data_IF_294550967995
#
_entry.id   IF_294550967995
#
_cell.length_a   1.000
_cell.length_b   1.000
_cell.length_c   1.000
_cell.angle_alpha   90.00
_cell.angle_beta   90.00
_cell.angle_gamma   90.00
#
_symmetry.space_group_name_H-M   'P 1'
#
loop_
_entity.id
_entity.type
_entity.pdbx_description
1 polymer ?
#
# COMPACT_ATOMS: atom_id res chain seq x y z
N UNK A 1 -14.63 -30.66 33.35
CA UNK A 1 -14.54 -31.49 32.03
C UNK A 1 -13.81 -31.13 30.92
N UNK A 2 -12.56 -31.50 30.00
CA UNK A 2 -12.16 -31.27 29.44
C UNK A 2 -13.30 -31.20 27.92
N UNK A 3 -13.42 -30.10 27.72
CA UNK A 3 -13.87 -30.16 25.63
C UNK A 3 -13.06 -30.73 25.20
N UNK A 4 -13.08 -31.72 24.18
CA UNK A 4 -12.58 -32.67 23.67
C UNK A 4 -12.67 -31.97 22.46
N UNK A 5 -11.90 -30.98 21.74
CA UNK A 5 -11.89 -30.53 20.50
C UNK A 5 -11.80 -31.51 19.69
N UNK A 6 -12.90 -31.81 18.30
CA UNK A 6 -12.94 -32.98 17.45
C UNK A 6 -11.68 -32.77 16.44
N UNK A 7 -11.05 -33.46 16.69
CA UNK A 7 -9.82 -33.65 15.55
C UNK A 7 -10.11 -33.89 14.50
N UNK A 8 -11.02 -33.88 13.90
CA UNK A 8 -11.84 -33.93 12.19
C UNK A 8 -11.87 -32.23 12.12
N UNK A 9 -12.52 -31.61 12.90
CA UNK A 9 -12.65 -30.13 13.14
C UNK A 9 -11.30 -29.25 12.22
N UNK A 10 -10.08 -29.31 13.17
CA UNK A 10 -9.10 -28.87 13.17
C UNK A 10 -8.42 -29.43 11.04
N UNK A 11 -9.05 -30.58 11.00
CA UNK A 11 -7.90 -31.07 9.90
C UNK A 11 -9.00 -30.67 8.79
N UNK A 12 -10.57 -30.30 8.86
CA UNK A 12 -11.14 -29.82 7.64
C UNK A 12 -10.92 -28.14 7.59
N UNK A 13 -10.84 -27.44 8.48
CA UNK A 13 -10.32 -25.57 8.97
C UNK A 13 -8.66 -25.80 7.61
N UNK A 14 -7.85 -26.48 8.22
CA UNK A 14 -6.49 -26.86 7.51
C UNK A 14 -6.67 -27.33 5.54
N UNK A 15 -7.35 -28.32 5.82
CA UNK A 15 -7.25 -28.48 4.40
C UNK A 15 -8.37 -27.57 3.69
N UNK A 16 -9.47 -27.18 4.37
CA UNK A 16 -9.54 -26.06 3.39
C UNK A 16 -8.76 -24.41 3.55
N UNK A 17 -8.22 -24.37 4.41
CA UNK A 17 -7.37 -23.00 4.28
C UNK A 17 -6.33 -23.41 3.35
N UNK A 18 -5.42 -24.72 3.53
CA UNK A 18 -4.58 -25.35 2.25
C UNK A 18 -5.16 -25.21 0.83
N UNK A 19 -6.34 -25.66 0.80
CA UNK A 19 -6.89 -25.72 -0.46
C UNK A 19 -7.28 -24.22 -1.05
N UNK A 20 -7.35 -23.42 -0.23
CA UNK A 20 -7.75 -21.94 -0.37
C UNK A 20 -6.67 -21.39 -1.37
N UNK A 21 -5.33 -21.64 -0.04
CA UNK A 21 -3.74 -21.31 -0.14
C UNK A 21 -2.80 -21.62 -1.47
N UNK A 22 -3.55 -22.87 -2.00
CA UNK A 22 -2.61 -23.35 -3.19
C UNK A 22 -3.36 -22.78 -4.51
N UNK A 23 -5.00 -22.32 -4.09
CA UNK A 23 -5.92 -22.14 -5.72
C UNK A 23 -5.66 -20.49 -5.57
N UNK A 24 -5.14 -19.95 -4.33
CA UNK A 24 -5.30 -18.37 -4.49
C UNK A 24 -3.88 -18.18 -4.95
N UNK A 25 -2.51 -18.73 -4.93
CA UNK A 25 -0.99 -18.95 -4.74
C UNK A 25 -1.03 -18.49 -6.01
N UNK A 26 -1.50 -19.97 -7.18
CA UNK A 26 -1.73 -20.02 -8.28
C UNK A 26 -1.91 -18.92 -8.97
N UNK A 27 -3.37 -18.58 -8.90
CA UNK A 27 -4.23 -17.43 -9.71
C UNK A 27 -3.27 -16.46 -9.26
N UNK A 28 -2.61 -15.53 -8.18
CA UNK A 28 -2.09 -14.75 -8.14
C UNK A 28 -0.71 -14.85 -8.79
N UNK A 29 -0.35 -15.26 -8.73
CA UNK A 29 0.82 -15.67 -9.90
C UNK A 29 0.50 -15.35 -11.21
N UNK A 30 -0.71 -15.73 -11.51
CA UNK A 30 -1.28 -15.53 -12.44
C UNK A 30 -1.61 -14.32 -13.23
N UNK A 31 -2.05 -13.44 -11.91
CA UNK A 31 -2.37 -12.08 -12.02
C UNK A 31 -1.70 -11.04 -12.02
N UNK A 32 -0.40 -11.56 -11.30
CA UNK A 32 0.80 -10.70 -10.95
C UNK A 32 1.65 -10.65 -12.71
N UNK A 33 1.39 -12.13 -13.62
CA UNK A 33 1.70 -12.07 -14.55
C UNK A 33 1.28 -11.21 -15.52
N UNK A 34 -0.11 -10.86 -15.72
CA UNK A 34 -1.10 -10.00 -16.78
C UNK A 34 -0.57 -8.57 -16.52
N UNK A 35 0.25 -8.55 -15.20
CA UNK A 35 0.67 -6.92 -15.06
C UNK A 35 2.14 -6.31 -16.28
N UNK A 36 1.97 -6.60 -17.27
CA UNK A 36 2.47 -6.34 -18.29
C UNK A 36 3.10 -4.83 -18.38
N UNK A 37 2.71 -3.83 -18.13
CA UNK A 37 2.94 -2.40 -18.37
C UNK A 37 2.92 -1.55 -17.03
N UNK A 38 3.35 -2.25 -15.82
CA UNK A 38 3.06 -1.68 -14.08
C UNK A 38 4.33 -1.98 -13.65
N UNK A 39 4.91 -1.68 -12.69
CA UNK A 39 5.89 -2.10 -11.36
C UNK A 39 4.81 -2.17 -10.67
N UNK A 40 4.59 -3.46 -10.51
CA UNK A 40 3.99 -4.20 -8.83
C UNK A 40 5.05 -4.26 -7.84
N UNK A 41 3.99 -2.87 -6.96
CA UNK A 41 5.36 -3.31 -5.45
C UNK A 41 4.29 -3.89 -4.24
N UNK A 42 4.92 -5.23 -3.59
CA UNK A 42 3.90 -5.24 -2.39
C UNK A 42 5.39 -4.88 -1.63
N UNK A 43 5.20 -4.80 -0.14
CA UNK A 43 6.74 -5.10 0.57
C UNK A 43 7.73 -4.67 -0.40
N UNK A 44 7.89 -3.71 -1.10
CA UNK A 44 9.03 -3.52 -2.52
C UNK A 44 9.43 -2.30 -2.55
N UNK A 45 10.16 -1.79 -3.25
CA UNK A 45 10.42 -0.79 -3.43
C UNK A 45 11.44 -0.61 -5.21
N UNK A 46 10.86 0.44 -5.56
CA UNK A 46 11.92 0.57 -7.10
C UNK A 46 12.39 1.98 -6.77
N UNK A 47 13.28 2.28 -7.84
CA UNK A 47 14.00 3.58 -7.95
C UNK A 47 13.91 4.29 -9.39
N UNK A 48 13.30 4.85 -9.32
CA UNK A 48 12.58 5.88 -10.79
C UNK A 48 13.25 7.34 -11.01
N UNK A 49 14.40 7.43 -12.02
CA UNK A 49 15.03 8.67 -11.98
C UNK A 49 15.64 9.57 -10.46
N UNK A 50 16.09 8.19 -9.27
CA UNK A 50 16.59 8.55 -8.66
C UNK A 50 15.75 9.02 -7.37
N UNK A 51 14.57 8.48 -7.49
CA UNK A 51 13.27 9.15 -6.99
C UNK A 51 12.83 7.46 -5.98
N UNK A 52 13.07 7.12 -4.51
CA UNK A 52 12.58 6.05 -3.93
C UNK A 52 11.55 5.83 -3.97
N UNK A 53 10.71 5.15 -4.32
CA UNK A 53 9.31 4.53 -4.16
C UNK A 53 9.27 3.27 -3.37
N UNK A 54 8.49 3.08 -2.15
CA UNK A 54 8.16 1.78 -1.86
C UNK A 54 6.15 1.66 -1.86
N UNK A 55 6.06 0.50 -1.61
CA UNK A 55 4.50 0.32 -2.27
C UNK A 55 4.23 -1.19 -0.81
N UNK A 56 3.30 -0.63 -0.44
CA UNK A 56 2.87 -2.12 0.78
C UNK A 56 1.53 -1.84 0.76
N UNK A 57 0.46 -2.85 0.93
CA UNK A 57 -0.59 -3.26 0.44
C UNK A 57 -1.48 -3.29 2.14
N UNK A 58 -0.71 -3.40 3.03
CA UNK A 58 -1.29 -3.87 4.69
C UNK A 58 -2.42 -2.72 4.85
N UNK A 59 -3.46 -3.24 5.48
CA UNK A 59 -4.83 -2.26 5.73
C UNK A 59 -5.01 -3.04 7.44
N UNK A 60 -5.48 -1.68 8.28
CA UNK A 60 -6.38 -2.87 9.37
C UNK A 60 -7.49 -3.34 8.77
N UNK A 61 -7.69 -4.65 9.55
CA UNK A 61 -8.66 -5.17 9.46
C UNK A 61 -9.93 -4.55 9.12
N UNK A 62 -11.09 -4.78 7.75
CA UNK A 62 -11.86 -4.12 7.40
C UNK A 62 -12.52 -5.24 6.46
N UNK A 63 -13.60 -5.57 6.70
CA UNK A 63 -14.61 -6.67 5.75
C UNK A 63 -13.64 -7.79 5.58
N UNK A 64 -13.96 -8.47 4.42
CA UNK A 64 -13.20 -10.06 4.24
C UNK A 64 -12.32 -9.60 3.27
N UNK A 65 -11.73 -8.17 3.15
CA UNK A 65 -10.51 -7.56 2.01
C UNK A 65 -9.09 -8.26 2.49
N UNK A 66 -8.41 -8.73 1.16
CA UNK A 66 -7.00 -9.05 0.97
C UNK A 66 -5.78 -8.15 1.80
N UNK A 67 -5.44 -8.74 2.39
CA UNK A 67 -3.84 -7.66 3.10
C UNK A 67 -4.58 -7.69 4.22
N UNK A 68 -5.86 -7.64 5.09
CA UNK A 68 -5.93 -7.68 6.74
C UNK A 68 -4.84 -7.94 7.68
N UNK A 69 -4.95 -7.19 8.94
CA UNK A 69 -4.31 -7.43 9.73
C UNK A 69 -4.56 -6.45 10.88
N UNK A 70 -4.62 -7.39 12.11
CA UNK A 70 -4.90 -6.66 13.39
C UNK A 70 -4.60 -5.08 13.52
N UNK A 71 -5.03 -4.36 13.60
CA UNK A 71 -4.44 -3.04 14.52
C UNK A 71 -3.49 -3.39 15.45
N UNK A 72 -2.42 -2.39 15.46
CA UNK A 72 -1.55 -2.40 16.40
C UNK A 72 -0.22 -3.20 16.01
N UNK A 73 0.13 -4.18 16.75
CA UNK A 73 1.72 -4.55 16.48
C UNK A 73 1.40 -5.40 14.78
N UNK A 74 1.08 -5.85 14.54
CA UNK A 74 1.03 -6.63 13.65
C UNK A 74 1.14 -5.84 12.15
N UNK A 75 0.36 -4.73 12.18
CA UNK A 75 0.73 -3.43 11.07
C UNK A 75 2.07 -2.78 11.58
N UNK A 76 2.35 -2.88 13.00
CA UNK A 76 3.49 -1.82 13.18
C UNK A 76 4.58 -3.22 12.62
N UNK A 77 4.45 -3.86 12.28
CA UNK A 77 5.61 -5.14 11.87
C UNK A 77 5.61 -4.66 10.38
N UNK A 78 5.02 -4.33 9.96
CA UNK A 78 4.92 -4.51 8.74
C UNK A 78 5.32 -2.96 8.17
N UNK A 79 5.18 -1.60 9.09
CA UNK A 79 5.41 -0.50 8.70
C UNK A 79 7.00 -0.35 9.38
N UNK A 80 7.79 -1.16 9.81
CA UNK A 80 8.94 -1.21 10.74
C UNK A 80 9.83 -1.88 9.65
N UNK A 81 9.42 -2.67 8.76
CA UNK A 81 10.00 -3.76 7.74
C UNK A 81 10.43 -1.71 5.82
N UNK A 82 9.72 -0.68 6.32
CA UNK A 82 10.07 0.29 5.64
C UNK A 82 11.37 0.28 5.91
N UNK A 83 12.30 0.54 4.95
CA UNK A 83 13.24 1.03 5.05
C UNK A 83 13.49 2.48 4.60
N UNK A 84 14.61 3.46 5.02
CA UNK A 84 15.30 4.51 5.28
C UNK A 84 15.54 5.22 4.03
N UNK A 85 14.87 6.92 4.00
CA UNK A 85 15.30 7.09 2.59
C UNK A 85 14.55 7.25 1.51
N UNK A 86 13.21 6.80 2.04
CA UNK A 86 12.05 6.99 0.69
C UNK A 86 11.42 8.19 0.38
N UNK A 87 11.31 8.43 -0.94
CA UNK A 87 10.62 9.76 -1.41
C UNK A 87 9.45 9.57 -1.08
N UNK A 88 8.72 8.91 -1.99
CA UNK A 88 7.57 8.48 -1.75
C UNK A 88 7.22 6.86 -1.53
N UNK A 89 6.26 7.54 -0.42
CA UNK A 89 5.61 5.76 0.00
C UNK A 89 4.26 5.51 -0.24
N UNK A 90 3.70 4.71 -0.94
CA UNK A 90 2.40 4.19 -1.24
C UNK A 90 1.98 2.74 -0.15
N UNK A 91 1.18 2.78 0.16
CA UNK A 91 -0.40 2.26 0.98
C UNK A 91 -1.43 2.20 0.52
N UNK A 92 -2.26 1.50 0.80
CA UNK A 92 -3.82 1.12 0.31
C UNK A 92 -4.12 1.86 1.29
N UNK A 93 -4.14 2.10 2.73
CA UNK A 93 -4.52 2.56 4.24
C UNK A 93 -3.74 4.48 4.03
N UNK A 94 -5.00 4.45 4.56
CA UNK A 94 -4.58 5.91 4.98
C UNK A 94 -3.72 6.07 6.38
N UNK A 95 -2.85 6.89 7.04
CA UNK A 95 -2.60 7.47 8.33
C UNK A 95 -3.65 7.95 9.06
N UNK A 96 -4.06 7.92 10.35
CA UNK A 96 -4.44 8.42 10.69
C UNK A 96 -4.79 9.99 10.79
N UNK A 97 -5.68 11.05 10.72
CA UNK A 97 -6.00 12.07 10.34
C UNK A 97 -5.53 12.62 8.93
N UNK A 98 -5.36 11.90 8.46
CA UNK A 98 -4.95 12.65 6.96
C UNK A 98 -5.75 11.36 5.78
N UNK A 99 -6.74 12.22 5.00
CA UNK A 99 -7.59 11.58 4.59
C UNK A 99 -8.45 10.12 5.21
N UNK A 100 -8.62 10.13 5.74
CA UNK A 100 -9.24 9.09 6.69
C UNK A 100 -10.39 8.99 7.49
N UNK A 101 -11.35 10.20 7.33
CA UNK A 101 -12.68 10.72 7.87
C UNK A 101 -13.54 9.71 7.03
N UNK A 102 -14.25 9.29 7.56
CA UNK A 102 -15.67 8.30 7.05
C UNK A 102 -16.49 10.05 6.68
N UNK A 103 -17.68 9.52 6.15
CA UNK A 103 -18.78 10.25 6.23
C UNK A 103 -19.92 10.86 7.36
N UNK A 104 -19.42 9.56 8.36
CA UNK A 104 -20.16 9.48 9.65
C UNK A 104 -19.30 10.62 10.80
N UNK A 105 -18.08 11.20 10.27
CA UNK A 105 -17.30 11.58 11.09
C UNK A 105 -16.05 10.95 11.49
N UNK A 106 -15.91 10.04 11.50
CA UNK A 106 -14.77 9.20 12.19
C UNK A 106 -13.55 9.30 11.73
N UNK A 107 -12.58 8.82 12.09
CA UNK A 107 -11.61 8.68 11.70
C UNK A 107 -10.91 7.32 11.57
N UNK A 108 -10.47 6.57 10.97
CA UNK A 108 -10.74 4.97 10.58
C UNK A 108 -8.69 4.88 9.87
N UNK A 109 -8.13 5.66 9.98
CA UNK A 109 -6.51 5.57 9.43
C UNK A 109 -5.92 5.08 10.44
N UNK A 110 -4.53 4.15 9.90
CA UNK A 110 -3.87 3.99 10.58
C UNK A 110 -2.88 5.02 12.11
N UNK A 111 -2.36 4.20 13.19
CA UNK A 111 -1.85 4.91 14.30
C UNK A 111 -0.64 5.06 14.23
N UNK A 112 -0.63 3.36 13.93
CA UNK A 112 1.08 2.94 13.32
C UNK A 112 1.67 2.94 12.01
N UNK A 113 0.78 3.81 11.54
CA UNK A 113 1.30 3.87 9.87
C UNK A 113 1.98 5.96 10.01
N UNK A 114 0.72 6.51 10.87
CA UNK A 114 0.58 7.49 11.28
C UNK A 114 2.45 8.12 11.72
N UNK A 115 2.71 6.98 13.16
CA UNK A 115 3.68 7.48 13.73
C UNK A 115 5.04 7.33 13.10
N UNK A 116 5.22 6.00 12.22
CA UNK A 116 5.76 5.48 11.63
C UNK A 116 6.90 6.46 10.93
N UNK A 117 5.52 6.78 9.64
CA UNK A 117 5.51 7.93 8.79
C UNK A 117 6.25 9.25 9.58
N UNK A 118 5.66 10.03 10.41
CA UNK A 118 6.18 11.38 10.96
C UNK A 118 7.33 11.04 11.85
N UNK A 119 7.53 10.20 12.16
CA UNK A 119 8.93 10.29 13.44
C UNK A 119 9.92 9.39 12.55
N UNK A 120 10.13 8.47 11.49
CA UNK A 120 10.86 7.22 10.73
C UNK A 120 11.26 7.50 9.69
N UNK A 121 10.06 7.07 8.46
CA UNK A 121 10.09 7.11 7.67
C UNK A 121 10.95 8.19 6.81
N UNK A 122 9.57 9.75 6.94
CA UNK A 122 9.70 11.00 6.67
C UNK A 122 9.90 11.05 4.72
N UNK A 123 8.86 10.25 4.51
CA UNK A 123 8.85 10.87 2.55
C UNK A 123 8.41 12.14 2.30
N UNK A 124 8.84 12.60 1.61
CA UNK A 124 8.13 13.44 0.83
C UNK A 124 6.52 13.95 0.83
N UNK A 125 6.00 12.81 0.34
CA UNK A 125 5.12 12.12 0.00
C UNK A 125 4.32 10.80 0.42
N UNK A 126 3.25 10.46 0.64
CA UNK A 126 2.90 9.60 1.13
C UNK A 126 0.90 9.38 0.42
N UNK A 127 1.63 8.86 -0.35
CA UNK A 127 -0.14 8.46 -1.28
C UNK A 127 -0.88 7.09 -0.89
N UNK A 128 -2.21 7.58 -0.64
CA UNK A 128 -2.82 6.05 -0.29
C UNK A 128 -4.22 6.16 -0.72
N UNK A 129 -5.24 5.40 -0.29
CA UNK A 129 -6.69 5.69 -1.28
C UNK A 129 -7.28 4.96 0.35
N UNK A 130 -8.27 4.16 -0.56
CA UNK A 130 -9.31 3.04 0.50
C UNK A 130 -10.66 4.11 1.15
N UNK A 131 -9.83 5.44 1.65
CA UNK A 131 -11.71 6.12 2.42
C UNK A 131 -11.85 7.05 1.32
N UNK A 132 -12.83 6.81 0.23
CA UNK A 132 -13.03 7.55 -0.33
C UNK A 132 -13.82 8.92 -0.41
N UNK A 133 -14.51 8.69 1.04
CA UNK A 133 -14.56 10.21 1.45
C UNK A 133 -13.24 11.11 1.70
N UNK A 134 -12.65 10.62 2.01
CA UNK A 134 -11.18 11.23 1.94
C UNK A 134 -10.14 11.65 1.08
N UNK A 135 -11.07 11.96 -0.04
CA UNK A 135 -10.43 12.44 -1.50
C UNK A 135 -9.38 13.57 -0.98
N UNK A 136 -8.42 13.51 -1.04
CA UNK A 136 -7.56 15.14 -0.80
C UNK A 136 -5.70 14.96 -0.18
N UNK A 137 -5.72 16.46 -0.59
CA UNK A 137 -4.62 16.93 0.17
C UNK A 137 -4.35 17.46 1.65
N UNK A 138 -3.56 16.94 2.44
CA UNK A 138 -2.86 17.64 3.85
C UNK A 138 -1.23 17.50 3.41
N UNK A 139 -1.30 18.21 4.78
CA UNK A 139 0.62 18.33 5.34
C UNK A 139 0.52 18.08 6.64
N UNK A 140 1.65 18.08 7.29
CA UNK A 140 2.44 18.40 8.23
C UNK A 140 3.16 19.09 8.18
N UNK A 141 3.57 20.22 7.33
CA UNK A 141 4.22 20.77 6.98
C UNK A 141 6.09 20.13 5.97
N UNK A 142 5.88 18.72 6.42
CA UNK A 142 7.09 18.03 5.45
C UNK A 142 6.27 17.04 4.59
N UNK A 143 6.12 16.25 4.46
CA UNK A 143 5.21 15.18 4.21
C UNK A 143 3.55 15.78 3.39
N UNK A 144 3.86 15.45 2.26
CA UNK A 144 2.26 15.82 1.49
C UNK A 144 1.71 14.40 1.68
N UNK A 145 0.45 14.11 2.41
CA UNK A 145 -0.59 12.87 2.17
C UNK A 145 -1.53 13.51 1.41
N UNK A 146 -1.95 12.41 0.48
CA UNK A 146 -2.67 12.60 -0.66
C UNK A 146 -3.45 11.04 -0.87
N UNK A 147 -4.30 11.41 -0.54
CA UNK A 147 -5.80 10.40 -0.54
C UNK A 147 -6.41 10.69 -1.85
N UNK A 148 -5.81 9.19 -2.88
CA UNK A 148 -5.82 9.77 -4.46
C UNK A 148 -7.23 8.57 -4.68
N UNK A 149 -8.43 8.52 -3.98
CA UNK A 149 -9.47 7.40 -4.28
C UNK A 149 -10.35 8.48 -5.36
N UNK A 150 -10.39 7.60 -6.25
CA UNK A 150 -10.75 8.42 -7.92
C UNK A 150 -12.58 8.15 -7.99
N UNK A 151 -12.85 7.19 -7.03
CA UNK A 151 -14.27 6.38 -6.90
C UNK A 151 -15.03 7.19 -5.39
N UNK A 152 -16.18 7.00 -5.56
CA UNK A 152 -17.56 7.40 -4.65
C UNK A 152 -17.31 5.74 -3.41
N UNK A 153 -18.25 5.62 -2.91
CA UNK A 153 -18.73 4.26 -2.39
C UNK A 153 -19.95 3.70 -3.21
N UNK A 154 -20.22 4.76 -4.02
CA UNK A 154 -21.39 3.84 -4.88
C UNK A 154 -19.92 3.40 -6.12
N UNK A 155 -19.03 3.39 -6.19
CA UNK A 155 -18.10 3.02 -7.21
C UNK A 155 -18.42 3.87 -8.14
N UNK A 156 -19.08 5.12 -8.34
CA UNK A 156 -18.37 5.98 -9.22
C UNK A 156 -17.66 7.00 -9.33
N UNK A 157 -16.81 7.35 -10.71
CA UNK A 157 -15.70 8.37 -10.74
C UNK A 157 -16.17 9.44 -10.41
N UNK A 158 -15.69 10.05 -9.62
CA UNK A 158 -16.35 11.32 -9.05
C UNK A 158 -15.50 12.85 -8.93
N UNK A 159 -13.76 11.76 -8.60
CA UNK A 159 -12.68 12.41 -8.34
C UNK A 159 -11.59 12.80 -9.78
N UNK A 160 -11.24 13.80 -9.91
CA UNK A 160 -10.09 14.04 -10.64
C UNK A 160 -8.40 13.53 -10.37
N UNK A 161 -8.09 13.15 -11.28
CA UNK A 161 -6.23 12.42 -10.54
C UNK A 161 -5.58 13.58 -9.94
N UNK A 162 -5.18 13.25 -8.91
CA UNK A 162 -4.37 14.56 -8.34
C UNK A 162 -2.37 14.30 -8.83
N UNK A 163 -2.39 15.75 -8.96
CA UNK A 163 -1.46 15.87 -10.16
C UNK A 163 0.00 16.25 -9.14
N UNK A 164 0.94 16.04 -8.71
CA UNK A 164 2.06 16.88 -7.91
C UNK A 164 3.01 16.59 -8.40
N UNK A 165 4.45 18.08 -8.30
CA UNK A 165 5.72 17.83 -9.33
C UNK A 165 6.68 17.59 -7.70
N UNK A 166 7.65 16.53 -8.39
CA UNK A 166 8.80 16.00 -7.67
C UNK A 166 10.05 16.86 -8.06
N UNK A 167 10.93 17.47 -7.62
CA UNK A 167 12.30 17.51 -7.95
C UNK A 167 12.85 16.10 -8.55
N UNK A 168 13.66 16.07 -9.35
CA UNK A 168 14.45 14.84 -9.90
C UNK A 168 15.75 15.79 -10.05
N UNK A 169 16.69 14.94 -9.69
CA UNK A 169 18.41 15.17 -9.92
C UNK A 169 18.51 15.05 -11.56
N UNK A 170 19.13 16.03 -12.37
CA UNK A 170 19.52 15.97 -13.71
C UNK A 170 19.78 14.96 -13.68
N UNK A 171 21.21 14.72 -13.07
CA UNK A 171 22.57 13.47 -13.35
C UNK A 171 21.80 12.51 -13.22
N UNK A 172 21.31 12.23 -12.21
CA UNK A 172 20.46 10.97 -11.80
C UNK A 172 19.55 10.19 -13.13
N UNK A 173 18.50 11.62 -13.46
CA UNK A 173 17.76 11.68 -15.08
C UNK A 173 18.14 11.31 -16.15
N UNK A 174 19.57 11.56 -16.13
CA UNK A 174 20.32 10.78 -17.32
C UNK A 174 20.69 10.01 -16.99
N UNK A 175 21.34 9.29 -16.50
CA UNK A 175 21.86 8.14 -15.87
C UNK A 175 20.51 7.16 -16.09
N UNK A 176 19.81 7.53 -15.42
CA UNK A 176 18.36 6.42 -15.74
C UNK A 176 18.00 6.17 -17.03
N UNK A 177 18.05 7.10 -17.62
CA UNK A 177 17.52 7.16 -19.12
C UNK A 177 18.21 6.71 -19.77
N UNK A 178 19.50 6.61 -19.84
CA UNK A 178 20.34 5.61 -20.35
C UNK A 178 20.75 4.36 -19.93
N UNK A 179 20.46 3.81 -19.01
CA UNK A 179 20.29 2.82 -18.86
C UNK A 179 19.29 1.87 -19.56
N UNK A 180 17.97 2.66 -19.10
CA UNK A 180 16.54 1.94 -19.38
C UNK A 180 16.54 2.12 -21.16
N UNK A 181 17.15 3.09 -21.73
CA UNK A 181 17.18 2.97 -22.84
C UNK A 181 17.91 1.54 -23.76
N UNK A 182 19.37 1.09 -22.66
CA UNK A 182 20.10 0.29 -23.27
C UNK A 182 19.21 -1.07 -23.10
N UNK A 183 18.72 -1.35 -22.19
CA UNK A 183 18.17 -2.15 -21.51
C UNK A 183 17.05 -2.34 -22.91
N UNK A 184 16.04 -1.78 -23.09
CA UNK A 184 15.51 -1.65 -24.20
C UNK A 184 15.70 -2.20 -25.83
N UNK A 185 17.47 -1.53 -26.28
CA UNK A 185 17.63 -2.02 -27.31
C UNK A 185 17.77 -3.36 -27.39
N UNK A 186 18.27 -3.98 -26.28
CA UNK A 186 19.17 -5.75 -26.29
C UNK A 186 17.55 -6.51 -26.19
N UNK A 187 16.36 -6.06 -26.42
CA UNK A 187 15.52 -6.87 -26.44
C UNK A 187 15.00 -6.61 -28.52
#
# INVERSE_FOLDING_TARGET
MKAHGSKFGEKKLAVKQTLNNEFSLQEMKNAKAKLENVIYLEDSSSELFGIRIYGTPWLPEYDDMAFNLPRGQALLDKWNDIPAGIDVLITHTPPLGHGDILPTGEHVGCVELLNSVVKRIRPKYHIFGHIHSGYGCTTDGYTKFVNCSLVDDRLQLVNNPIIFDISVDVNKKERWTYKYRRAIKLI
#
